data_IF_780485487705
#
_entry.id   IF_780485487705
#
_cell.length_a   1.000
_cell.length_b   1.000
_cell.length_c   1.000
_cell.angle_alpha   90.00
_cell.angle_beta   90.00
_cell.angle_gamma   90.00
#
_symmetry.space_group_name_H-M   'P 1'
#
loop_
_entity.id
_entity.type
_entity.pdbx_description
1 polymer ?
#
# COMPACT_ATOMS: atom_id res chain seq x y z
N UNK A 1 16.21 -2.77 23.41
CA UNK A 1 16.38 -3.47 21.99
C UNK A 1 15.44 -3.09 20.98
N UNK A 2 15.78 -2.33 19.73
CA UNK A 2 14.93 -1.61 19.00
C UNK A 2 14.57 -3.39 18.16
N UNK A 3 13.16 -2.69 18.37
CA UNK A 3 12.23 -3.73 16.81
C UNK A 3 13.17 -3.97 15.66
N UNK A 4 12.90 -5.20 15.40
CA UNK A 4 13.75 -5.33 13.92
C UNK A 4 12.63 -4.62 12.71
N UNK A 5 13.08 -3.66 11.82
CA UNK A 5 12.38 -3.11 11.02
C UNK A 5 11.53 -4.54 10.16
N UNK A 6 10.20 -3.70 10.12
CA UNK A 6 9.17 -4.61 9.19
C UNK A 6 9.50 -4.87 8.00
N UNK A 7 10.11 -3.75 7.31
CA UNK A 7 10.80 -3.63 5.62
C UNK A 7 12.01 -2.23 5.96
N UNK A 8 13.16 -3.70 5.13
CA UNK A 8 14.48 -3.13 5.07
C UNK A 8 14.87 -3.53 3.73
N UNK A 9 14.98 -2.37 3.33
CA UNK A 9 15.68 -2.03 1.28
C UNK A 9 16.60 -1.44 1.74
N UNK A 10 17.90 -1.55 0.94
CA UNK A 10 19.21 -1.50 1.45
C UNK A 10 19.89 -1.13 -0.20
N UNK A 11 19.95 0.02 -0.67
CA UNK A 11 20.75 0.59 -1.63
C UNK A 11 20.24 0.50 -3.42
N UNK A 12 18.39 -0.05 -3.51
CA UNK A 12 17.53 0.09 -4.33
C UNK A 12 17.80 0.61 -5.93
N UNK A 13 18.24 0.10 -6.54
CA UNK A 13 18.56 0.02 -7.74
C UNK A 13 17.72 0.37 -9.00
N UNK A 14 17.30 0.84 -10.29
CA UNK A 14 16.33 0.92 -11.02
C UNK A 14 16.93 1.99 -12.59
N UNK A 15 16.92 1.51 -13.60
CA UNK A 15 17.30 1.90 -14.85
C UNK A 15 16.21 1.45 -15.75
N UNK A 16 15.90 2.15 -16.63
CA UNK A 16 14.77 2.21 -17.48
C UNK A 16 15.77 2.80 -18.47
N UNK A 17 16.46 2.11 -19.72
CA UNK A 17 17.16 1.98 -20.75
C UNK A 17 18.61 3.04 -20.22
N UNK A 18 18.42 4.47 -20.27
CA UNK A 18 19.94 5.29 -20.54
C UNK A 18 19.14 6.04 -18.55
N UNK A 19 18.32 6.04 -18.29
CA UNK A 19 17.68 6.99 -17.16
C UNK A 19 18.15 5.74 -15.97
N UNK A 20 19.06 6.34 -14.78
CA UNK A 20 18.46 5.83 -13.22
C UNK A 20 17.34 6.95 -12.78
N UNK A 21 16.67 5.63 -12.76
CA UNK A 21 15.07 6.48 -11.76
C UNK A 21 15.48 5.99 -10.16
N UNK A 22 16.01 4.97 -9.90
CA UNK A 22 16.56 5.10 -8.67
C UNK A 22 17.91 4.81 -8.36
N UNK A 23 18.89 5.28 -7.90
CA UNK A 23 20.20 5.22 -7.38
C UNK A 23 20.52 5.04 -6.07
N UNK A 24 20.88 3.66 -5.83
CA UNK A 24 21.16 3.67 -4.16
C UNK A 24 19.89 3.63 -3.10
N UNK A 25 19.01 3.83 -3.53
CA UNK A 25 17.64 3.71 -2.36
C UNK A 25 17.90 2.96 -1.09
N UNK A 26 17.52 3.59 -0.05
CA UNK A 26 17.95 2.69 1.08
C UNK A 26 16.87 3.53 2.40
N UNK A 27 15.60 2.61 3.02
CA UNK A 27 15.10 2.88 3.69
C UNK A 27 14.70 1.98 4.65
N UNK A 28 13.90 2.03 5.73
CA UNK A 28 13.92 1.25 6.77
C UNK A 28 12.20 1.58 7.59
N UNK A 29 11.18 0.46 7.74
CA UNK A 29 10.14 0.64 8.32
C UNK A 29 10.32 0.47 9.16
N UNK A 30 9.82 0.59 10.72
CA UNK A 30 9.43 -0.23 11.55
C UNK A 30 7.77 -0.88 11.97
N UNK A 31 7.56 -2.00 12.53
CA UNK A 31 6.00 -2.16 12.61
C UNK A 31 5.56 -1.12 13.50
N UNK A 32 4.32 -1.33 13.28
CA UNK A 32 3.32 -0.38 13.21
C UNK A 32 3.48 1.10 13.10
N UNK A 33 4.11 1.47 12.51
CA UNK A 33 4.20 3.26 11.72
C UNK A 33 3.39 3.42 10.41
N UNK A 34 2.89 4.70 10.22
CA UNK A 34 2.71 5.09 9.24
C UNK A 34 3.58 5.69 8.38
N UNK A 35 4.83 5.54 7.07
CA UNK A 35 5.72 5.57 7.25
C UNK A 35 5.54 6.52 5.34
N UNK A 36 5.68 7.60 5.55
CA UNK A 36 5.52 8.08 3.98
C UNK A 36 6.59 8.66 3.12
N UNK A 37 6.57 8.38 1.60
CA UNK A 37 7.34 8.44 0.83
C UNK A 37 6.99 9.73 -0.21
N UNK A 38 7.84 10.95 0.12
CA UNK A 38 6.84 12.05 -1.03
C UNK A 38 8.16 12.30 -1.42
N UNK A 39 8.42 13.70 -2.72
CA UNK A 39 9.12 14.12 -3.47
C UNK A 39 8.18 14.82 -4.58
N UNK A 40 9.39 15.92 -5.27
CA UNK A 40 8.67 16.44 -6.49
C UNK A 40 8.16 15.42 -7.63
N UNK A 41 7.73 15.61 -8.63
CA UNK A 41 7.20 15.16 -9.52
C UNK A 41 8.56 14.37 -10.80
N UNK A 42 8.73 13.03 -10.81
CA UNK A 42 9.42 12.39 -11.42
C UNK A 42 10.85 11.92 -10.29
N UNK A 43 10.91 12.18 -9.48
CA UNK A 43 11.89 11.75 -7.80
C UNK A 43 11.97 10.76 -8.09
N UNK A 44 11.16 9.16 -8.36
CA UNK A 44 11.60 8.05 -8.25
C UNK A 44 10.51 7.31 -7.24
N UNK A 45 9.17 8.27 -6.89
CA UNK A 45 8.11 7.47 -5.76
C UNK A 45 8.03 6.50 -6.43
N UNK A 46 6.89 6.08 -7.45
CA UNK A 46 6.11 4.85 -7.85
C UNK A 46 6.99 4.04 -8.47
N UNK A 47 8.48 4.15 -9.25
CA UNK A 47 9.03 3.24 -9.83
C UNK A 47 9.80 2.42 -8.23
N UNK A 48 9.94 3.33 -7.12
CA UNK A 48 10.52 2.45 -5.80
C UNK A 48 9.30 1.51 -5.22
N UNK A 49 8.28 2.34 -5.54
CA UNK A 49 7.13 1.21 -4.96
C UNK A 49 6.70 0.44 -5.46
N UNK A 50 6.73 0.71 -6.97
CA UNK A 50 6.61 -0.65 -8.15
C UNK A 50 7.70 -1.77 -8.18
N UNK A 51 8.67 -1.32 -7.86
CA UNK A 51 9.94 -1.98 -7.04
C UNK A 51 9.83 -2.97 -5.74
N UNK A 52 9.53 -2.61 -4.82
CA UNK A 52 9.02 -2.92 -3.91
C UNK A 52 7.82 -4.14 -3.33
N UNK A 53 6.96 -3.55 -4.42
CA UNK A 53 5.78 -4.42 -4.62
C UNK A 53 5.57 -5.65 -5.88
N UNK A 54 6.84 -5.45 -6.65
CA UNK A 54 6.94 -6.50 -7.31
C UNK A 54 6.66 -6.47 -8.82
N UNK A 55 6.15 -5.49 -9.20
CA UNK A 55 5.88 -4.76 -10.83
C UNK A 55 6.99 -4.61 -11.61
N UNK A 56 8.13 -3.85 -10.94
CA UNK A 56 9.28 -3.70 -11.55
C UNK A 56 10.84 -4.62 -10.78
N UNK A 57 11.22 -5.26 -11.53
CA UNK A 57 12.40 -6.33 -10.59
C UNK A 57 13.26 -5.36 -10.65
N UNK A 58 13.85 -5.19 -9.25
CA UNK A 58 14.80 -4.33 -9.34
C UNK A 58 16.63 -4.69 -10.21
N UNK A 59 17.38 -3.93 -10.31
CA UNK A 59 18.42 -4.31 -11.42
C UNK A 59 19.75 -4.33 -10.05
N UNK A 60 19.54 -3.55 -8.78
CA UNK A 60 20.38 -4.08 -7.75
C UNK A 60 19.57 -3.77 -6.16
N UNK A 61 20.17 -3.72 -5.13
CA UNK A 61 19.96 -3.73 -4.08
C UNK A 61 19.49 -5.08 -3.38
N UNK A 62 19.24 -4.91 -1.79
CA UNK A 62 18.60 -5.90 -1.23
C UNK A 62 17.50 -5.42 -0.04
N UNK A 63 15.89 -6.62 -0.27
CA UNK A 63 14.98 -6.33 0.04
C UNK A 63 14.72 -7.64 1.31
N UNK A 64 13.79 -6.95 2.50
CA UNK A 64 14.03 -7.80 3.75
C UNK A 64 12.75 -7.50 4.46
N UNK A 65 11.36 -8.37 4.78
CA UNK A 65 10.43 -8.36 5.11
C UNK A 65 10.51 -8.91 6.83
N UNK A 66 10.46 -8.82 8.01
CA UNK A 66 10.57 -8.67 8.90
C UNK A 66 11.86 -9.46 9.40
N UNK A 67 13.38 -9.32 8.97
CA UNK A 67 14.46 -9.54 8.33
C UNK A 67 14.46 -11.07 7.56
N UNK A 68 13.40 -11.14 6.80
CA UNK A 68 13.79 -12.44 5.83
C UNK A 68 14.02 -11.53 4.24
N UNK A 69 14.98 -12.38 3.90
CA UNK A 69 15.15 -11.54 2.28
C UNK A 69 13.95 -12.03 1.47
N UNK A 70 13.66 -11.34 0.77
CA UNK A 70 12.59 -11.07 0.01
C UNK A 70 12.95 -10.58 -1.90
N UNK A 71 12.24 -11.62 -2.89
CA UNK A 71 12.87 -10.87 -4.13
C UNK A 71 11.49 -10.06 -4.61
N UNK A 72 11.29 -8.99 -4.71
CA UNK A 72 10.45 -7.79 -5.43
C UNK A 72 10.30 -8.46 -6.99
N UNK A 73 10.69 -9.89 -7.98
CA UNK A 73 10.47 -9.88 -9.37
C UNK A 73 9.55 -10.29 -9.52
N UNK A 74 8.17 -10.39 -8.71
CA UNK A 74 6.59 -11.07 -9.29
C UNK A 74 6.05 -10.62 -7.93
N UNK A 75 4.58 -9.91 -8.21
CA UNK A 75 3.77 -9.77 -7.20
C UNK A 75 3.36 -10.87 -6.49
N UNK A 76 3.33 -11.93 -6.95
CA UNK A 76 2.88 -13.37 -6.16
C UNK A 76 3.41 -13.11 -4.78
N UNK A 77 4.79 -13.06 -5.41
CA UNK A 77 6.37 -13.90 -3.88
C UNK A 77 6.06 -12.51 -3.03
N UNK A 78 5.84 -11.26 -4.07
CA UNK A 78 5.36 -9.90 -2.51
C UNK A 78 4.49 -10.34 -1.73
N UNK A 79 3.08 -10.63 -2.26
CA UNK A 79 2.09 -10.70 -1.68
C UNK A 79 2.04 -12.18 -0.44
N UNK A 80 2.97 -13.14 -0.71
CA UNK A 80 3.82 -14.41 -0.22
C UNK A 80 4.34 -13.62 1.03
N UNK A 81 5.14 -12.71 0.75
CA UNK A 81 5.84 -12.25 2.12
C UNK A 81 5.66 -11.43 3.15
N UNK A 82 3.77 -10.64 2.67
CA UNK A 82 3.02 -10.23 3.58
C UNK A 82 2.71 -8.82 3.06
N UNK A 83 3.18 -7.93 2.17
CA UNK A 83 2.93 -7.28 1.26
C UNK A 83 1.93 -7.04 0.47
N UNK A 84 0.81 -5.91 0.95
CA UNK A 84 -0.10 -6.07 0.06
C UNK A 84 -0.18 -3.94 -0.62
N UNK A 85 -0.74 -4.24 -1.81
CA UNK A 85 -0.95 -2.65 -2.71
C UNK A 85 -1.81 -2.30 -2.84
N UNK A 86 -2.20 -1.02 -2.75
CA UNK A 86 -3.71 -0.31 -3.73
C UNK A 86 -3.02 0.24 -4.71
N UNK A 87 -3.79 0.56 -5.93
CA UNK A 87 -3.14 1.18 -6.96
C UNK A 87 -3.82 2.68 -6.96
N UNK A 88 -2.92 3.47 -7.88
CA UNK A 88 -3.31 5.22 -8.11
C UNK A 88 -4.42 4.98 -8.45
N UNK A 89 -4.41 4.78 -9.82
CA UNK A 89 -6.13 3.92 -10.22
C UNK A 89 -6.90 2.79 -9.40
N UNK A 90 -8.43 2.97 -8.85
CA UNK A 90 -9.01 2.11 -8.63
C UNK A 90 -8.95 1.17 -9.43
N UNK A 91 -8.71 -0.22 -9.13
CA UNK A 91 -8.71 -1.70 -9.43
C UNK A 91 -9.32 -2.26 -8.78
N UNK A 92 -10.78 -2.28 -9.05
CA UNK A 92 -11.59 -3.34 -8.65
C UNK A 92 -12.43 -3.99 -9.75
N UNK A 93 -12.67 -4.70 -9.36
CA UNK A 93 -13.87 -5.86 -9.94
C UNK A 93 -15.22 -5.23 -10.39
N UNK A 94 -15.33 -4.08 -11.45
CA UNK A 94 -16.43 -3.41 -11.62
C UNK A 94 -17.96 -3.99 -11.24
N UNK A 95 -18.24 -4.96 -11.58
CA UNK A 95 -19.00 -5.56 -11.82
C UNK A 95 -19.48 -6.63 -10.80
N UNK A 96 -18.77 -7.18 -9.89
CA UNK A 96 -18.81 -7.08 -8.50
C UNK A 96 -19.33 -6.65 -7.80
N UNK A 97 -19.83 -7.08 -6.38
CA UNK A 97 -20.42 -6.63 -5.32
C UNK A 97 -19.03 -6.34 -4.45
N UNK A 98 -19.51 -5.17 -3.74
CA UNK A 98 -18.34 -4.97 -2.45
C UNK A 98 -18.25 -6.15 -2.07
N UNK A 99 -18.35 -7.19 -1.72
CA UNK A 99 -18.72 -8.45 -0.58
C UNK A 99 -17.75 -8.95 -1.58
N UNK A 100 -17.73 -9.29 -2.35
CA UNK A 100 -17.36 -10.36 -3.77
C UNK A 100 -15.81 -9.67 -3.88
N UNK A 101 -15.53 -8.73 -4.08
CA UNK A 101 -14.68 -7.70 -3.94
C UNK A 101 -13.02 -8.17 -2.71
N UNK A 102 -13.85 -7.70 -2.09
CA UNK A 102 -13.23 -8.52 -0.68
C UNK A 102 -13.06 -9.58 -0.24
N UNK A 103 -13.97 -10.62 -0.80
CA UNK A 103 -13.73 -12.14 -0.73
C UNK A 103 -12.08 -12.80 -1.55
N UNK A 104 -12.41 -12.05 -2.95
CA UNK A 104 -11.33 -12.33 -3.73
C UNK A 104 -9.95 -12.22 -3.09
N UNK A 105 -10.04 -11.37 -2.78
CA UNK A 105 -8.53 -10.83 -1.24
C UNK A 105 -8.19 -12.09 -0.59
N UNK A 106 -9.22 -12.60 0.12
CA UNK A 106 -9.08 -13.46 0.86
C UNK A 106 -8.64 -15.09 -0.16
N UNK A 107 -9.08 -14.85 -0.71
CA UNK A 107 -8.54 -16.14 -1.38
C UNK A 107 -7.23 -16.69 -2.15
N UNK A 108 -6.66 -15.19 -1.95
CA UNK A 108 -5.47 -15.41 -1.71
C UNK A 108 -4.79 -16.11 -1.13
N UNK A 109 -5.13 -16.02 -0.06
CA UNK A 109 -4.79 -16.99 1.52
C UNK A 109 -4.73 -18.33 1.58
N UNK A 110 -6.13 -18.65 1.15
CA UNK A 110 -6.13 -19.78 0.95
C UNK A 110 -6.52 -21.26 0.01
N UNK A 111 -5.37 -20.16 -0.80
CA UNK A 111 -5.08 -21.63 -2.02
C UNK A 111 -3.79 -22.55 -1.40
N UNK A 112 -3.62 -23.04 -0.25
CA UNK A 112 -2.64 -24.13 0.44
C UNK A 112 -3.62 -25.07 0.30
N UNK A 113 -4.31 -25.47 0.86
CA UNK A 113 -5.27 -26.46 1.46
C UNK A 113 -6.03 -26.80 0.07
N UNK A 114 -5.46 -28.15 -0.33
CA UNK A 114 -6.26 -29.14 -1.61
C UNK A 114 -7.59 -29.24 -1.53
N UNK A 115 -8.61 -28.40 -1.43
CA UNK A 115 -9.92 -28.47 -1.36
C UNK A 115 -10.09 -28.25 -2.88
N UNK A 116 -9.50 -27.62 -3.84
CA UNK A 116 -9.93 -27.32 -4.74
C UNK A 116 -10.83 -27.67 -5.93
N UNK A 117 -10.95 -27.72 -7.16
CA UNK A 117 -11.80 -27.88 -7.99
C UNK A 117 -13.30 -28.90 -7.15
N UNK A 118 -12.03 -30.09 -6.86
CA UNK A 118 -12.75 -31.24 -6.48
C UNK A 118 -14.31 -31.05 -5.67
N UNK A 119 -13.71 -30.13 -4.10
CA UNK A 119 -14.44 -29.22 -2.87
C UNK A 119 -15.56 -28.65 -3.43
N UNK A 120 -15.28 -28.26 -4.90
CA UNK A 120 -16.32 -27.21 -5.08
C UNK A 120 -17.38 -27.27 -5.71
N UNK A 121 -16.83 -28.80 -6.73
CA UNK A 121 -17.79 -29.30 -7.09
C UNK A 121 -18.72 -30.54 -6.60
N UNK A 122 -18.16 -30.98 -5.57
CA UNK A 122 -18.83 -31.59 -4.54
C UNK A 122 -19.75 -30.96 -3.45
N UNK A 123 -19.58 -29.53 -3.57
CA UNK A 123 -20.27 -28.90 -2.33
C UNK A 123 -19.70 -29.32 -0.49
N UNK A 124 -18.42 -29.80 -0.21
CA UNK A 124 -18.53 -30.66 0.87
C UNK A 124 -18.57 -29.50 1.65
N UNK A 125 -19.65 -30.54 3.05
CA UNK A 125 -19.40 -29.62 4.42
C UNK A 125 -18.43 -28.41 4.57
N UNK A 126 -17.16 -29.11 4.42
CA UNK A 126 -15.72 -28.45 4.59
C UNK A 126 -15.65 -27.24 3.63
N UNK A 127 -15.91 -27.21 2.33
CA UNK A 127 -15.95 -26.16 1.76
C UNK A 127 -17.23 -24.92 1.84
N UNK A 128 -18.17 -25.54 2.35
CA UNK A 128 -19.30 -24.67 2.72
C UNK A 128 -19.01 -23.63 3.95
N UNK A 129 -18.72 -24.12 5.09
CA UNK A 129 -17.96 -23.45 6.22
C UNK A 129 -16.59 -22.52 5.50
N UNK A 130 -15.81 -23.29 4.91
CA UNK A 130 -14.68 -22.24 4.56
C UNK A 130 -15.10 -21.06 3.74
N UNK A 131 -16.26 -21.03 2.54
CA UNK A 131 -16.90 -20.35 2.09
C UNK A 131 -17.40 -19.13 3.16
N UNK A 132 -18.39 -20.21 3.99
CA UNK A 132 -19.13 -18.90 4.95
C UNK A 132 -17.94 -18.28 5.84
N UNK A 133 -16.76 -18.46 6.37
CA UNK A 133 -15.86 -17.96 7.07
C UNK A 133 -15.28 -16.44 6.17
N UNK A 134 -15.13 -16.80 4.83
CA UNK A 134 -14.29 -15.88 3.74
C UNK A 134 -15.30 -14.90 3.89
N UNK A 135 -16.57 -15.32 3.81
CA UNK A 135 -18.16 -13.87 3.70
C UNK A 135 -18.23 -13.63 5.03
N UNK A 136 -18.07 -13.95 5.79
CA UNK A 136 -18.16 -13.45 7.55
C UNK A 136 -17.25 -12.24 7.58
N UNK A 137 -15.62 -12.75 7.43
CA UNK A 137 -14.48 -12.13 7.20
C UNK A 137 -14.69 -10.83 6.49
N UNK A 138 -15.04 -11.22 5.25
CA UNK A 138 -15.42 -9.82 4.02
C UNK A 138 -16.50 -9.10 4.84
N UNK A 139 -17.56 -9.44 5.34
CA UNK A 139 -18.33 -8.47 6.11
C UNK A 139 -17.50 -7.31 6.86
N UNK A 140 -16.90 -8.27 7.86
CA UNK A 140 -16.50 -7.38 8.93
C UNK A 140 -15.32 -6.70 8.94
N UNK A 141 -14.68 -6.51 7.80
CA UNK A 141 -13.68 -5.81 6.71
C UNK A 141 -14.67 -4.53 6.15
N UNK A 142 -15.36 -4.66 5.51
CA UNK A 142 -16.43 -3.71 5.18
C UNK A 142 -17.07 -3.01 6.17
N UNK A 143 -17.63 -3.88 6.89
CA UNK A 143 -18.14 -3.01 8.55
C UNK A 143 -16.79 -1.97 9.14
N UNK A 144 -15.75 -2.70 8.94
CA UNK A 144 -14.18 -2.18 9.90
C UNK A 144 -14.08 -0.71 8.92
N UNK A 145 -14.86 -0.35 7.33
CA UNK A 145 -14.23 0.56 6.81
C UNK A 145 -15.54 1.24 6.51
N UNK A 146 -16.35 1.12 7.29
CA UNK A 146 -17.28 2.04 7.62
C UNK A 146 -18.56 1.81 5.76
N UNK A 147 -18.30 0.88 5.29
CA UNK A 147 -18.84 0.48 3.87
C UNK A 147 -20.35 -1.10 4.14
N UNK A 148 -19.66 -1.43 4.88
CA UNK A 148 -20.91 -2.75 5.21
C UNK A 148 -22.15 -2.92 4.49
N UNK A 149 -23.06 -1.34 5.10
CA UNK A 149 -24.13 -1.23 3.99
C UNK A 149 -24.30 -1.32 2.34
N UNK A 150 -22.67 -1.12 2.33
CA UNK A 150 -22.91 -1.23 0.58
C UNK A 150 -22.27 -2.79 0.32
N UNK A 151 -22.34 -4.02 1.16
CA UNK A 151 -21.68 -5.50 1.03
C UNK A 151 -22.59 -6.08 -0.85
N UNK A 152 -23.59 -5.83 -0.51
CA UNK A 152 -24.75 -6.34 -2.15
C UNK A 152 -24.86 -5.23 -2.96
N UNK A 153 -23.97 -3.91 -2.93
CA UNK A 153 -23.97 -2.97 -4.25
C UNK A 153 -22.63 -3.38 -5.22
N UNK A 154 -22.93 -2.96 -6.25
CA UNK A 154 -22.16 -3.26 -7.32
C UNK A 154 -20.98 -2.33 -7.13
N UNK A 155 -19.81 -2.51 -7.07
CA UNK A 155 -18.69 -2.08 -6.70
C UNK A 155 -18.54 -0.35 -7.90
N UNK A 156 -18.89 -1.15 -8.95
CA UNK A 156 -18.75 0.61 -9.99
C UNK A 156 -19.85 1.68 -9.54
N UNK A 157 -20.83 0.95 -8.91
CA UNK A 157 -22.17 2.15 -8.17
C UNK A 157 -21.81 3.00 -7.35
N UNK A 158 -20.44 2.69 -6.11
CA UNK A 158 -20.36 3.26 -5.49
C UNK A 158 -19.73 4.42 -5.23
N UNK A 159 -19.48 5.34 -4.38
CA UNK A 159 -19.03 6.88 -4.86
C UNK A 159 -17.56 6.79 -4.54
N UNK A 160 -16.63 7.48 -5.22
CA UNK A 160 -14.88 7.49 -5.20
C UNK A 160 -14.26 7.47 -4.03
N UNK A 161 -15.06 8.02 -3.14
CA UNK A 161 -14.44 7.64 -1.24
C UNK A 161 -14.46 6.09 -1.16
N UNK A 162 -15.74 5.59 -0.84
CA UNK A 162 -16.29 4.37 -1.08
C UNK A 162 -15.48 3.02 -1.57
N UNK A 163 -15.13 3.36 -3.11
CA UNK A 163 -14.64 2.73 -3.70
C UNK A 163 -13.12 2.67 -3.37
N UNK A 164 -12.93 3.56 -2.48
CA UNK A 164 -10.97 3.48 -2.21
C UNK A 164 -11.12 2.73 -1.28
N UNK A 165 -12.19 2.66 -0.10
CA UNK A 165 -12.16 2.39 1.19
C UNK A 165 -12.32 0.78 0.76
N UNK A 166 -13.02 0.41 -0.66
CA UNK A 166 -13.30 -1.02 -0.58
C UNK A 166 -11.48 -1.91 -1.11
N UNK A 167 -11.20 -0.81 -2.30
CA UNK A 167 -9.99 -1.59 -2.33
C UNK A 167 -8.90 -1.77 -0.90
N UNK A 168 -9.20 -0.70 -0.08
CA UNK A 168 -8.23 -0.74 1.23
C UNK A 168 -9.07 -2.40 1.69
N UNK A 169 -9.82 -2.60 2.03
CA UNK A 169 -10.58 -3.88 1.89
C UNK A 169 -10.12 -4.79 1.88
N UNK A 170 -10.20 -4.90 0.21
CA UNK A 170 -9.91 -5.63 -0.09
C UNK A 170 -8.03 -6.59 -0.20
N UNK A 171 -7.22 -5.18 -0.16
CA UNK A 171 -5.76 -5.50 0.62
C UNK A 171 -5.53 -5.69 1.89
N UNK A 172 -6.28 -5.29 3.09
CA UNK A 172 -6.30 -5.66 4.10
C UNK A 172 -7.16 -7.09 4.34
N UNK A 173 -7.85 -8.33 3.69
CA UNK A 173 -8.10 -9.33 3.26
C UNK A 173 -7.37 -10.71 3.11
N UNK A 174 -6.13 -9.49 2.60
CA UNK A 174 -4.87 -10.67 2.81
C UNK A 174 -4.10 -10.63 3.65
N UNK A 175 -4.47 -10.27 4.81
CA UNK A 175 -4.00 -10.14 6.06
C UNK A 175 -2.49 -9.39 5.65
N UNK A 176 -2.25 -8.48 5.34
CA UNK A 176 -0.68 -8.00 5.01
C UNK A 176 -0.26 -7.37 6.16
N UNK A 177 1.49 -7.54 6.28
CA UNK A 177 2.30 -7.22 7.53
C UNK A 177 2.43 -5.55 7.05
N UNK A 178 2.42 -4.95 5.60
CA UNK A 178 2.69 -4.03 4.96
C UNK A 178 1.46 -4.10 3.94
N UNK A 179 0.91 -2.68 4.07
CA UNK A 179 -0.04 -2.64 3.82
C UNK A 179 0.20 -1.00 2.75
N UNK A 180 1.05 -1.05 1.34
CA UNK A 180 1.08 -0.01 0.39
C UNK A 180 0.42 0.69 -0.45
N UNK A 181 0.16 2.09 -0.07
CA UNK A 181 -0.74 2.82 -0.75
C UNK A 181 0.13 3.75 -1.67
N UNK A 182 -0.71 3.46 -2.91
CA UNK A 182 -0.55 4.59 -4.10
C UNK A 182 -1.46 5.45 -4.41
N UNK A 183 -0.96 6.85 -3.41
CA UNK A 183 -1.74 7.81 -3.81
C UNK A 183 -3.28 8.32 -3.41
N UNK A 184 -3.35 7.52 -2.09
CA UNK A 184 -5.15 7.07 -1.97
C UNK A 184 -5.68 8.38 -1.66
N UNK A 185 -5.08 9.67 -1.36
CA UNK A 185 -6.39 10.97 -1.05
C UNK A 185 -6.53 11.73 -2.86
N UNK A 186 -5.65 11.06 -3.44
CA UNK A 186 -5.68 11.33 -4.81
C UNK A 186 -7.42 11.78 -5.08
N UNK A 187 -7.62 13.46 -5.63
CA UNK A 187 -9.36 12.95 -6.29
C UNK A 187 -10.19 13.43 -5.05
N UNK A 188 -9.98 13.35 -3.84
CA UNK A 188 -10.46 13.61 -2.81
C UNK A 188 -10.81 14.69 -2.22
N UNK A 189 -11.75 15.62 -1.60
CA UNK A 189 -12.71 16.29 -1.03
C UNK A 189 -11.55 16.19 0.99
N UNK A 190 -11.49 17.58 1.22
CA UNK A 190 -11.59 18.07 2.83
C UNK A 190 -11.64 16.76 3.96
N UNK A 191 -13.11 16.83 3.64
CA UNK A 191 -13.79 16.05 4.20
C UNK A 191 -13.48 14.56 4.11
N UNK A 192 -13.22 13.89 2.76
CA UNK A 192 -13.16 12.64 2.63
C UNK A 192 -11.20 12.45 2.65
N UNK A 193 -10.68 13.40 2.44
CA UNK A 193 -9.19 13.11 3.26
C UNK A 193 -9.58 12.80 4.58
N UNK A 194 -9.98 13.50 5.59
CA UNK A 194 -9.77 13.54 7.05
C UNK A 194 -10.81 12.26 7.33
N UNK A 195 -11.71 11.33 6.79
CA UNK A 195 -11.80 10.15 6.92
C UNK A 195 -11.24 9.16 6.41
N UNK A 196 -10.26 9.33 5.08
CA UNK A 196 -9.19 8.41 5.01
C UNK A 196 -8.47 8.68 6.30
N UNK A 197 -7.81 9.64 6.65
CA UNK A 197 -6.82 10.07 7.97
C UNK A 197 -7.36 9.12 8.71
N UNK A 198 -8.37 9.30 9.01
CA UNK A 198 -9.16 8.66 10.68
C UNK A 198 -9.15 7.03 10.76
N UNK A 199 -9.14 6.35 8.96
CA UNK A 199 -9.49 4.78 8.84
C UNK A 199 -7.86 4.65 9.08
N UNK A 200 -6.92 5.08 8.35
CA UNK A 200 -5.68 4.80 8.45
C UNK A 200 -4.84 5.23 9.88
N UNK A 201 -4.86 5.88 10.63
CA UNK A 201 -4.76 5.55 11.82
C UNK A 201 -5.59 4.41 12.18
N UNK A 202 -6.73 4.28 12.29
CA UNK A 202 -7.26 3.36 12.92
C UNK A 202 -6.38 1.79 12.90
N UNK A 203 -6.20 1.31 11.17
CA UNK A 203 -5.67 0.67 10.74
C UNK A 203 -4.33 0.20 11.45
N UNK A 204 -3.41 1.07 11.78
CA UNK A 204 -2.26 1.41 12.28
C UNK A 204 -1.84 0.86 13.92
N UNK A 205 -3.00 1.67 14.35
CA UNK A 205 -3.39 1.38 16.05
C UNK A 205 -3.82 -0.37 16.11
N UNK A 206 -4.50 -0.79 15.23
CA UNK A 206 -4.41 -2.36 15.09
C UNK A 206 -3.29 -2.96 14.80
N UNK A 207 -2.41 -2.12 14.55
CA UNK A 207 -0.98 -2.87 14.86
C UNK A 207 -0.50 -3.43 13.05
N UNK A 208 -1.01 -2.35 12.21
CA UNK A 208 -0.83 -2.96 10.47
C UNK A 208 0.70 -1.86 10.08
N UNK A 209 1.16 -1.82 9.85
CA UNK A 209 1.91 -0.82 8.78
C UNK A 209 1.66 -0.59 7.67
N UNK A 210 1.66 0.94 7.88
CA UNK A 210 1.00 1.22 5.78
C UNK A 210 2.70 2.55 5.88
N UNK A 211 3.19 1.73 4.46
CA UNK A 211 3.75 2.45 3.42
C UNK A 211 2.58 3.50 2.75
N UNK A 212 3.03 4.84 2.91
CA UNK A 212 2.06 5.58 1.89
C UNK A 212 2.95 6.73 1.01
N UNK A 213 2.62 6.28 -0.30
CA UNK A 213 3.28 7.78 -1.68
C UNK A 213 2.39 8.44 -1.55
N UNK A 214 2.28 9.98 -1.42
CA UNK A 214 1.61 10.80 -1.46
C UNK A 214 2.50 12.50 -2.16
N UNK A 215 1.71 12.92 -2.84
CA UNK A 215 1.90 14.05 -3.29
C UNK A 215 1.47 15.31 -2.37
N UNK A 216 0.34 15.39 -1.79
CA UNK A 216 -0.13 15.85 -0.82
C UNK A 216 0.84 16.20 0.90
N UNK A 217 1.43 17.01 0.66
CA UNK A 217 2.59 17.12 2.04
C UNK A 217 1.72 16.95 3.08
N UNK A 218 0.69 18.01 2.85
CA UNK A 218 -0.25 17.82 4.23
C UNK A 218 -0.62 17.02 4.98
N UNK A 219 -0.95 16.42 4.00
CA UNK A 219 -1.49 14.96 4.61
C UNK A 219 -0.84 14.28 5.39
N UNK A 220 0.88 14.28 4.39
CA UNK A 220 1.25 13.48 5.12
C UNK A 220 2.00 14.32 6.57
N UNK A 221 2.49 14.91 6.51
CA UNK A 221 2.86 15.61 7.67
C UNK A 221 1.87 15.40 8.72
N UNK A 222 0.70 15.33 8.43
CA UNK A 222 -0.61 15.07 9.74
C UNK A 222 -1.29 13.76 9.57
N UNK A 223 -0.12 12.85 9.34
CA UNK A 223 -0.51 11.29 9.50
C UNK A 223 0.50 10.40 9.92
N UNK A 224 2.05 10.46 9.15
CA UNK A 224 2.87 9.59 9.23
C UNK A 224 3.61 9.56 10.51
N UNK A 225 4.31 8.85 10.43
CA UNK A 225 5.33 8.71 12.16
C UNK A 225 6.54 8.93 11.43
N UNK A 226 7.08 8.81 10.56
CA UNK A 226 8.31 9.04 9.58
C UNK A 226 8.30 9.13 8.51
N UNK A 227 8.67 9.87 7.66
CA UNK A 227 9.08 10.68 6.24
C UNK A 227 10.29 10.39 5.56
N UNK A 228 10.47 9.58 4.58
CA UNK A 228 11.36 9.90 3.29
C UNK A 228 11.21 10.31 2.30
N UNK A 229 12.27 11.62 2.10
CA UNK A 229 12.03 12.48 0.64
C UNK A 229 12.89 11.80 -0.41
N UNK A 230 12.29 11.66 -1.87
CA UNK A 230 13.38 11.34 -2.82
C UNK A 230 13.40 12.59 -3.89
N UNK A 231 14.25 12.56 -4.35
CA UNK A 231 14.39 13.51 -5.64
C UNK A 231 15.47 13.16 -6.46
N UNK A 232 15.58 12.84 -7.63
CA UNK A 232 15.94 12.24 -9.08
C UNK A 232 16.68 11.00 -8.90
N UNK A 233 15.70 10.01 -7.68
CA UNK A 233 15.84 8.73 -7.79
C UNK A 233 16.74 8.20 -5.91
N UNK A 234 17.43 9.70 -5.47
CA UNK A 234 18.06 9.65 -4.15
C UNK A 234 17.37 9.95 -3.31
N UNK A 235 17.42 9.52 -1.92
CA UNK A 235 17.23 9.63 -0.44
C UNK A 235 17.87 11.15 -0.36
N UNK A 236 16.99 12.41 -0.19
CA UNK A 236 17.42 13.34 0.23
C UNK A 236 17.10 14.29 1.67
N UNK A 237 16.19 13.50 2.47
CA UNK A 237 16.16 13.49 3.74
C UNK A 237 15.19 12.43 3.77
N UNK A 238 15.43 12.43 5.52
CA UNK A 238 14.40 11.26 5.99
C UNK A 238 14.23 11.39 7.43
N UNK A 239 13.34 11.52 8.44
CA UNK A 239 12.96 11.62 9.76
C UNK A 239 11.70 11.58 9.72
N UNK A 240 11.44 12.29 11.28
CA UNK A 240 9.96 12.49 11.93
C UNK A 240 9.21 13.67 10.40
N UNK A 241 8.15 14.32 10.52
CA UNK A 241 7.44 15.20 9.46
C UNK A 241 7.81 16.86 10.07
N UNK A 242 8.25 16.70 11.21
CA UNK A 242 8.95 18.23 11.46
C UNK A 242 10.08 18.48 11.28
N UNK A 243 10.97 17.17 10.82
CA UNK A 243 12.51 17.76 10.95
C UNK A 243 13.07 17.55 9.28
N UNK A 244 11.86 17.02 8.92
CA UNK A 244 11.78 17.00 7.22
C UNK A 244 10.69 18.29 6.45
N UNK A 245 10.38 18.99 7.21
CA UNK A 245 9.77 19.85 6.72
C UNK A 245 10.96 21.50 7.08
N UNK A 246 11.45 20.92 7.73
CA UNK A 246 12.87 21.99 7.80
C UNK A 246 14.11 21.82 6.83
N UNK A 247 14.32 20.59 6.24
CA UNK A 247 15.39 20.14 5.75
C UNK A 247 15.50 21.13 4.63
N UNK A 248 16.85 22.04 4.45
CA UNK A 248 17.43 22.43 3.52
C UNK A 248 17.16 21.83 1.59
N UNK A 249 17.31 20.60 2.06
CA UNK A 249 17.32 20.24 0.55
C UNK A 249 15.71 19.99 -0.26
N UNK A 250 15.34 19.81 1.48
CA UNK A 250 13.60 19.76 1.20
C UNK A 250 13.11 20.73 0.60
N UNK A 251 13.06 21.82 1.45
CA UNK A 251 12.87 22.94 0.63
C UNK A 251 13.47 23.66 -0.60
N UNK A 252 14.58 23.28 -0.80
CA UNK A 252 15.01 23.28 -2.29
C UNK A 252 14.39 22.68 -2.98
N UNK A 253 14.28 21.29 -3.13
CA UNK A 253 13.38 20.59 -4.38
C UNK A 253 12.51 20.28 -4.42
N UNK A 254 11.25 21.26 -3.24
CA UNK A 254 9.72 21.72 -3.66
C UNK A 254 9.72 23.08 -4.17
N UNK A 255 10.75 24.04 -4.26
CA UNK A 255 11.22 25.63 -4.26
C UNK A 255 11.14 25.14 -6.02
N UNK A 256 12.35 24.49 -6.42
CA UNK A 256 12.76 24.58 -7.31
C UNK A 256 11.82 23.75 -8.66
N UNK A 257 11.45 23.30 -7.69
CA UNK A 257 10.10 22.48 -9.11
C UNK A 257 8.99 23.51 -9.14
N UNK A 258 9.07 24.89 -8.82
CA UNK A 258 7.94 26.00 -9.21
C UNK A 258 8.24 27.02 -9.90
N UNK A 259 9.75 26.45 -10.15
CA UNK A 259 10.46 27.90 -11.45
C UNK A 259 10.34 27.27 -13.01
N UNK A 260 10.05 26.12 -13.22
CA UNK A 260 10.07 25.75 -14.71
C UNK A 260 9.00 25.88 -15.27
N UNK A 261 8.32 26.08 -14.69
CA UNK A 261 6.76 26.62 -15.33
C UNK A 261 6.41 27.79 -15.38
N UNK A 262 6.62 28.43 -15.70
CA UNK A 262 6.42 29.79 -16.36
C UNK A 262 7.04 29.92 -18.20
#
# INVERSE_FOLDING_TARGET
MSQPALLKVSQARKVFGGLVALDNVSLSIEAGQIYGLIGPNGAGKTTFFNVITGLYAPDGGSFQIEGRPYQPTAVHRVAEAGIARTFQNIRLFPDMTALENVMVGRHLRTHGLHQGVFGAILRTRAFQQGEARIRSHAHALLDYLGIGRYADSIAKTLSYGDQRRLEIARALATEPRLLALDEPAAGMNATEKNSLRETLEKIRDDGKTILIIEHDVKLVMGLCDRVTVLDYGKVIAEGSPAEVQRHPDVIEAYLGSGATHG
#
